data_IF_765970865577
#
_entry.id   IF_765970865577
#
_cell.length_a   1.000
_cell.length_b   1.000
_cell.length_c   1.000
_cell.angle_alpha   90.00
_cell.angle_beta   90.00
_cell.angle_gamma   90.00
#
_symmetry.space_group_name_H-M   'P 1'
#
loop_
_entity.id
_entity.type
_entity.pdbx_description
1 polymer ?
#
# COMPACT_ATOMS: atom_id res chain seq x y z
N UNK A 1 39.73 35.28 33.98
CA UNK A 1 38.88 34.99 34.66
C UNK A 1 37.37 35.13 34.17
N UNK A 2 36.25 34.20 34.31
CA UNK A 2 35.26 33.79 34.28
C UNK A 2 34.55 33.99 32.84
N UNK A 3 33.94 32.25 32.07
CA UNK A 3 32.74 31.36 32.27
C UNK A 3 32.08 32.41 31.72
N UNK A 4 31.55 32.25 31.14
CA UNK A 4 30.33 32.61 30.26
C UNK A 4 29.08 31.75 30.19
N UNK A 5 28.56 30.86 31.24
CA UNK A 5 27.66 29.54 30.70
C UNK A 5 26.19 29.38 30.10
N UNK A 6 26.76 29.06 28.69
CA UNK A 6 25.45 28.48 28.15
C UNK A 6 24.69 28.04 28.57
N UNK A 7 23.53 28.47 28.22
CA UNK A 7 21.87 27.87 29.10
C UNK A 7 21.43 26.74 28.25
N UNK A 8 21.89 25.43 28.60
CA UNK A 8 21.29 24.27 28.03
C UNK A 8 19.90 24.07 28.89
N UNK A 9 18.88 24.21 27.83
CA UNK A 9 17.59 23.73 28.00
C UNK A 9 17.79 21.99 27.99
N UNK A 10 17.68 21.86 29.44
CA UNK A 10 17.52 20.59 29.46
C UNK A 10 15.98 20.30 29.48
N UNK A 11 15.68 20.13 28.47
CA UNK A 11 13.90 19.77 28.25
C UNK A 11 14.18 18.04 29.04
N UNK A 12 13.72 17.24 30.22
CA UNK A 12 13.78 16.15 30.90
C UNK A 12 13.04 14.87 29.78
N UNK A 13 13.64 13.76 29.88
CA UNK A 13 13.00 13.07 28.81
C UNK A 13 12.56 12.16 30.73
N UNK A 14 10.72 11.18 30.21
CA UNK A 14 10.93 10.58 30.91
C UNK A 14 10.55 9.13 30.44
N UNK A 15 12.36 8.57 31.06
CA UNK A 15 12.56 6.62 31.02
C UNK A 15 11.49 6.18 32.13
N UNK A 16 11.25 5.24 31.51
CA UNK A 16 9.85 4.12 32.01
C UNK A 16 8.31 3.92 30.99
N UNK A 17 8.44 3.23 30.38
CA UNK A 17 8.61 1.61 30.53
C UNK A 17 8.07 0.96 29.45
N UNK A 18 9.30 -0.22 28.75
CA UNK A 18 8.45 -0.96 27.80
C UNK A 18 7.86 -2.13 28.19
N UNK A 19 6.40 -1.91 27.87
CA UNK A 19 5.16 -2.79 28.27
C UNK A 19 5.24 -3.75 27.22
N UNK A 20 6.17 -4.88 27.39
CA UNK A 20 6.27 -5.75 26.15
C UNK A 20 4.35 -6.42 26.35
N UNK A 21 4.11 -6.13 26.57
CA UNK A 21 2.74 -7.00 26.27
C UNK A 21 2.20 -8.11 25.08
N UNK A 22 3.21 -9.34 25.51
CA UNK A 22 3.10 -10.68 25.14
C UNK A 22 1.96 -11.08 25.25
N UNK A 23 1.06 -11.22 24.75
CA UNK A 23 -0.07 -12.01 24.56
C UNK A 23 -0.49 -13.14 25.14
N UNK A 24 -0.31 -13.76 26.34
CA UNK A 24 -0.27 -15.47 26.51
C UNK A 24 -1.26 -16.19 26.27
N UNK A 25 -1.23 -16.89 25.12
CA UNK A 25 -1.99 -18.30 24.61
C UNK A 25 -2.35 -19.16 25.91
N UNK A 26 -3.76 -18.76 26.08
CA UNK A 26 -4.28 -20.22 26.95
C UNK A 26 -4.39 -21.07 26.45
N UNK A 27 -3.71 -22.27 27.15
CA UNK A 27 -3.13 -23.33 27.08
C UNK A 27 -3.27 -24.03 28.32
N UNK A 28 -4.81 -24.59 28.68
CA UNK A 28 -4.75 -25.88 29.25
C UNK A 28 -3.85 -26.43 29.99
N UNK A 29 -3.10 -26.27 31.11
CA UNK A 29 -2.20 -27.21 31.94
C UNK A 29 -3.31 -28.23 32.20
N UNK A 30 -3.60 -29.43 31.95
CA UNK A 30 -3.47 -30.98 32.51
C UNK A 30 -2.84 -31.43 33.63
N UNK A 31 -3.34 -30.95 34.69
CA UNK A 31 -2.32 -31.74 36.14
C UNK A 31 -2.05 -33.15 35.71
N UNK A 32 -0.64 -33.31 35.95
CA UNK A 32 0.16 -34.57 36.33
C UNK A 32 0.12 -35.09 37.39
N UNK A 33 -0.86 -35.96 37.96
CA UNK A 33 -0.87 -36.51 39.36
C UNK A 33 0.08 -37.66 38.47
N UNK A 34 0.72 -38.28 40.01
CA UNK A 34 2.25 -38.77 40.24
C UNK A 34 1.64 -40.22 41.38
N UNK A 35 1.91 -41.80 40.87
CA UNK A 35 1.87 -42.56 41.26
C UNK A 35 1.94 -43.82 40.03
N UNK A 36 2.10 -44.87 40.07
CA UNK A 36 2.92 -45.77 41.59
C UNK A 36 3.79 -46.74 40.74
N UNK A 37 4.89 -46.85 41.53
CA UNK A 37 6.14 -47.72 41.28
C UNK A 37 6.19 -49.21 42.66
N UNK A 38 6.08 -50.07 42.38
CA UNK A 38 6.33 -51.23 42.66
C UNK A 38 5.85 -51.91 44.04
N UNK A 39 4.69 -53.07 43.97
CA UNK A 39 5.59 -54.36 44.26
C UNK A 39 4.06 -55.42 43.89
N UNK A 40 4.57 -56.57 43.35
CA UNK A 40 4.18 -57.80 43.35
C UNK A 40 3.19 -58.22 44.79
N UNK A 41 2.31 -59.11 44.91
CA UNK A 41 1.35 -60.02 45.69
C UNK A 41 0.63 -60.92 44.32
N UNK A 42 0.60 -62.23 44.39
CA UNK A 42 -0.44 -62.98 44.18
C UNK A 42 -1.30 -63.34 44.45
N UNK A 43 -2.54 -62.91 44.38
CA UNK A 43 -3.21 -64.57 44.83
C UNK A 43 -4.53 -64.47 43.49
N UNK A 44 -4.50 -65.74 43.34
CA UNK A 44 -5.36 -66.60 42.32
C UNK A 44 -6.98 -66.33 42.91
N UNK A 45 -7.83 -65.45 42.12
CA UNK A 45 -9.28 -66.34 42.22
C UNK A 45 -9.73 -65.73 40.84
N UNK A 46 -10.10 -67.07 40.30
CA UNK A 46 -11.24 -67.31 39.14
C UNK A 46 -12.57 -66.93 39.41
N UNK A 47 -12.63 -65.95 38.74
CA UNK A 47 -14.32 -65.47 38.85
C UNK A 47 -14.34 -65.04 37.06
N UNK A 48 -14.99 -65.56 36.57
CA UNK A 48 -15.82 -65.62 35.30
C UNK A 48 -16.22 -64.16 34.77
N UNK A 49 -15.42 -63.32 33.79
CA UNK A 49 -16.48 -62.13 33.57
C UNK A 49 -16.28 -61.96 31.69
N UNK A 50 -16.76 -62.78 31.23
CA UNK A 50 -17.11 -63.02 29.57
C UNK A 50 -17.51 -61.58 29.17
N UNK A 51 -16.92 -60.52 29.44
CA UNK A 51 -17.73 -59.35 28.91
C UNK A 51 -17.30 -58.82 27.88
N UNK A 52 -17.51 -59.38 26.83
CA UNK A 52 -17.72 -58.28 25.43
C UNK A 52 -16.75 -58.25 24.94
N UNK A 53 -15.42 -58.61 25.15
CA UNK A 53 -14.20 -57.79 24.12
C UNK A 53 -14.23 -57.80 22.64
N UNK A 54 -15.51 -58.58 21.98
CA UNK A 54 -15.33 -57.58 20.69
C UNK A 54 -16.57 -56.65 20.25
N UNK A 55 -17.36 -55.86 21.48
CA UNK A 55 -18.09 -55.09 21.86
C UNK A 55 -17.01 -53.71 22.06
N UNK A 56 -16.25 -53.68 23.19
CA UNK A 56 -15.14 -52.94 23.33
C UNK A 56 -13.86 -52.49 22.51
N UNK A 57 -13.94 -53.32 21.32
CA UNK A 57 -12.91 -53.31 20.42
C UNK A 57 -13.72 -52.21 18.89
N UNK A 58 -15.28 -52.78 19.17
CA UNK A 58 -15.56 -52.05 18.30
C UNK A 58 -16.02 -50.39 18.54
N UNK A 59 -16.23 -50.35 19.66
CA UNK A 59 -16.55 -48.78 20.05
C UNK A 59 -14.88 -48.37 19.95
N UNK A 60 -14.09 -48.64 20.38
CA UNK A 60 -12.72 -47.93 20.57
C UNK A 60 -12.32 -47.92 18.48
N UNK A 61 -12.78 -48.84 17.73
CA UNK A 61 -12.54 -48.93 16.39
C UNK A 61 -13.57 -47.48 16.01
N UNK A 62 -14.56 -47.52 16.50
CA UNK A 62 -15.31 -46.10 15.67
C UNK A 62 -14.92 -45.33 16.35
N UNK A 63 -14.63 -45.40 17.49
CA UNK A 63 -13.65 -43.87 18.45
C UNK A 63 -12.11 -43.34 17.65
N UNK A 64 -11.72 -43.99 16.77
CA UNK A 64 -10.73 -44.28 16.24
C UNK A 64 -11.44 -43.65 15.19
N UNK A 65 -11.69 -43.88 13.85
CA UNK A 65 -12.49 -43.48 12.61
C UNK A 65 -12.79 -41.89 13.08
N UNK A 66 -13.78 -41.74 14.50
CA UNK A 66 -14.21 -40.12 14.71
C UNK A 66 -12.92 -39.23 14.32
N UNK A 67 -12.31 -39.78 15.16
CA UNK A 67 -11.19 -39.02 15.99
C UNK A 67 -9.62 -38.75 14.23
N UNK A 68 -9.76 -39.23 13.59
CA UNK A 68 -9.42 -39.63 12.15
C UNK A 68 -10.16 -38.50 11.30
N UNK A 69 -11.07 -38.71 11.25
CA UNK A 69 -12.05 -37.99 10.38
C UNK A 69 -11.91 -36.33 10.95
N UNK A 70 -12.35 -36.24 12.34
CA UNK A 70 -12.11 -34.57 13.18
C UNK A 70 -10.42 -34.12 12.85
N UNK A 71 -9.82 -34.88 13.15
CA UNK A 71 -8.38 -34.83 12.50
C UNK A 71 -8.18 -34.36 10.91
N UNK A 72 -8.69 -34.76 9.85
CA UNK A 72 -8.54 -34.86 8.42
C UNK A 72 -9.48 -33.22 7.92
N UNK A 73 -10.59 -33.33 8.88
CA UNK A 73 -11.26 -31.82 8.89
C UNK A 73 -10.55 -30.70 9.55
N UNK A 74 -10.19 -30.77 10.83
CA UNK A 74 -9.26 -29.62 11.28
C UNK A 74 -7.89 -29.12 10.37
N UNK A 75 -7.13 -30.24 10.02
CA UNK A 75 -6.29 -30.59 8.57
C UNK A 75 -6.48 -29.55 7.45
N UNK A 76 -7.90 -30.02 6.90
CA UNK A 76 -8.48 -29.31 5.64
C UNK A 76 -8.51 -27.86 6.31
N UNK A 77 -9.36 -27.24 7.14
CA UNK A 77 -9.58 -26.23 7.88
C UNK A 77 -8.10 -25.46 7.95
N UNK A 78 -7.28 -26.07 8.91
CA UNK A 78 -6.23 -25.12 8.00
C UNK A 78 -5.17 -25.11 7.49
N UNK A 79 -5.12 -25.85 6.70
CA UNK A 79 -4.62 -25.31 5.05
C UNK A 79 -5.26 -24.71 3.93
N UNK A 80 -6.62 -24.48 4.56
CA UNK A 80 -7.46 -23.31 4.25
C UNK A 80 -7.08 -21.95 4.32
N UNK A 81 -7.11 -22.21 5.79
CA UNK A 81 -6.88 -20.69 6.49
C UNK A 81 -5.43 -20.32 5.99
N UNK A 82 -4.09 -21.30 6.13
CA UNK A 82 -2.79 -20.75 5.50
C UNK A 82 -2.94 -20.34 4.11
N UNK A 83 -3.68 -21.21 3.29
CA UNK A 83 -3.84 -20.74 1.90
C UNK A 83 -4.30 -18.94 1.89
N UNK A 84 -5.64 -18.95 2.89
CA UNK A 84 -6.59 -17.70 2.99
C UNK A 84 -5.38 -16.61 3.28
N UNK A 85 -4.57 -16.85 4.26
CA UNK A 85 -4.02 -15.88 4.35
C UNK A 85 -2.45 -15.45 4.14
N UNK A 86 -2.10 -16.19 2.90
CA UNK A 86 -0.88 -16.04 1.93
C UNK A 86 -1.66 -15.06 0.71
N UNK A 87 -2.63 -15.43 0.33
CA UNK A 87 -3.71 -15.25 -0.51
C UNK A 87 -4.17 -13.22 0.10
N UNK A 88 -4.11 -13.28 1.40
CA UNK A 88 -4.41 -11.69 1.93
C UNK A 88 -3.00 -10.82 1.73
N UNK A 89 -1.71 -11.89 2.70
CA UNK A 89 -0.39 -11.09 2.22
C UNK A 89 -0.02 -10.83 0.75
N UNK A 90 -0.53 -11.21 0.02
CA UNK A 90 0.18 -10.99 -0.99
C UNK A 90 -0.94 -9.66 -2.17
N UNK A 91 -2.37 -10.05 -1.67
CA UNK A 91 -3.40 -8.88 -2.13
C UNK A 91 -2.84 -7.62 -1.39
N UNK A 92 -2.83 -7.52 -0.17
CA UNK A 92 -1.94 -6.25 0.49
C UNK A 92 -0.73 -5.88 0.24
N UNK A 93 -0.03 -6.14 -0.27
CA UNK A 93 1.53 -6.11 -1.25
C UNK A 93 1.23 -5.32 -1.92
N UNK A 94 0.18 -6.32 -2.77
CA UNK A 94 0.09 -5.34 -4.56
C UNK A 94 -0.93 -3.79 -3.74
N UNK A 95 -1.71 -4.06 -3.02
CA UNK A 95 -2.75 -2.56 -2.67
C UNK A 95 -1.24 -1.87 -1.81
N UNK A 96 -0.58 -1.73 -1.28
CA UNK A 96 0.49 -0.95 -1.05
C UNK A 96 1.35 -0.56 -2.09
N UNK A 97 1.54 -1.48 -2.92
CA UNK A 97 1.96 -0.60 -4.06
C UNK A 97 1.64 -0.05 -5.07
N UNK A 98 0.35 -0.14 -5.28
CA UNK A 98 -0.68 1.05 -6.23
C UNK A 98 -1.01 1.70 -5.13
N UNK A 99 -1.31 1.71 -3.79
CA UNK A 99 -1.14 2.51 -3.50
C UNK A 99 0.14 4.01 -3.37
N UNK A 100 1.11 3.42 -3.83
CA UNK A 100 2.55 4.03 -3.31
C UNK A 100 2.28 4.74 -5.15
N UNK A 101 2.15 3.76 -6.13
CA UNK A 101 2.22 4.56 -7.52
C UNK A 101 1.19 5.31 -7.67
N UNK A 102 0.25 5.33 -7.32
CA UNK A 102 -1.20 6.14 -7.69
C UNK A 102 -1.72 7.16 -6.38
N UNK A 103 -0.51 7.44 -5.16
CA UNK A 103 -1.54 8.34 -3.75
C UNK A 103 -1.09 9.64 -4.24
N UNK A 104 0.10 10.22 -5.25
CA UNK A 104 0.18 11.06 -5.29
C UNK A 104 -0.28 11.78 -6.21
N UNK A 105 -1.01 11.17 -7.13
CA UNK A 105 -1.68 11.23 -8.40
C UNK A 105 -2.59 12.14 -8.11
N UNK A 106 -3.93 12.45 -6.85
CA UNK A 106 -4.36 13.70 -6.52
C UNK A 106 -3.70 14.68 -6.34
N UNK A 107 -2.68 14.94 -5.89
CA UNK A 107 -1.87 15.92 -5.58
C UNK A 107 -1.18 16.40 -7.07
N UNK A 108 -0.61 15.74 -7.86
CA UNK A 108 0.14 15.86 -8.94
C UNK A 108 -1.57 16.55 -10.13
N UNK A 109 -2.32 15.74 -9.77
CA UNK A 109 -3.71 16.64 -10.73
C UNK A 109 -4.00 18.41 -10.36
N UNK A 110 -3.92 18.69 -8.70
CA UNK A 110 -4.47 19.83 -8.23
C UNK A 110 -3.11 21.02 -8.46
N UNK A 111 -1.81 20.72 -8.83
CA UNK A 111 -0.94 21.44 -9.30
C UNK A 111 -0.71 21.08 -10.85
N UNK A 112 -1.46 20.62 -11.60
CA UNK A 112 -1.96 20.98 -13.16
C UNK A 112 -2.12 22.54 -12.98
N UNK A 113 -3.40 22.80 -12.66
CA UNK A 113 -3.86 24.09 -12.53
C UNK A 113 -3.09 24.98 -12.39
N UNK A 114 -2.37 24.82 -11.45
CA UNK A 114 -0.96 26.07 -10.76
C UNK A 114 -0.04 25.78 -12.04
N UNK A 115 0.69 24.75 -13.05
CA UNK A 115 0.93 24.72 -14.40
C UNK A 115 0.35 25.75 -15.17
N UNK A 116 -0.67 25.94 -15.33
CA UNK A 116 -1.60 25.88 -16.42
C UNK A 116 -1.63 27.58 -15.79
N UNK A 117 -1.81 28.08 -14.86
CA UNK A 117 -2.12 29.54 -14.39
C UNK A 117 -0.41 30.47 -14.70
N UNK A 118 0.18 29.50 -14.92
CA UNK A 118 2.03 30.04 -14.74
C UNK A 118 2.25 30.32 -16.18
N UNK A 119 1.59 29.09 -16.81
CA UNK A 119 1.91 29.67 -18.44
C UNK A 119 0.94 30.41 -18.94
N UNK A 120 0.06 30.27 -18.53
CA UNK A 120 -0.80 31.67 -18.99
C UNK A 120 -0.43 33.23 -18.74
N UNK A 121 0.33 33.25 -17.38
CA UNK A 121 0.89 34.22 -17.06
C UNK A 121 2.05 34.46 -18.11
N UNK A 122 2.85 33.50 -18.16
CA UNK A 122 4.25 33.82 -19.11
C UNK A 122 3.80 34.50 -20.86
N UNK A 123 2.50 34.00 -20.74
CA UNK A 123 1.78 34.04 -22.46
C UNK A 123 1.04 35.38 -22.45
N UNK A 124 0.55 35.89 -20.71
CA UNK A 124 -0.04 37.56 -20.72
C UNK A 124 1.04 38.53 -21.23
N UNK A 125 2.28 37.95 -20.66
CA UNK A 125 3.47 39.41 -20.86
C UNK A 125 3.85 39.49 -22.35
N UNK A 126 3.10 40.66 -22.88
CA UNK A 126 3.96 41.21 -23.96
C UNK A 126 5.45 41.02 -24.21
N UNK A 127 5.66 40.38 -25.50
CA UNK A 127 7.19 40.30 -25.78
C UNK A 127 7.89 41.55 -25.94
N UNK A 128 7.30 42.12 -26.37
CA UNK A 128 7.75 43.71 -27.17
C UNK A 128 7.99 44.93 -25.54
N UNK A 129 6.96 44.39 -24.67
CA UNK A 129 7.53 44.81 -23.05
C UNK A 129 8.51 44.75 -22.25
N UNK A 130 9.34 42.74 -22.94
CA UNK A 130 10.37 42.36 -22.82
C UNK A 130 11.90 43.19 -22.81
N UNK A 131 11.81 44.46 -22.60
CA UNK A 131 13.36 45.20 -22.69
C UNK A 131 13.71 45.30 -21.90
N UNK A 132 15.48 45.69 -21.84
CA UNK A 132 16.08 46.77 -21.49
C UNK A 132 15.62 47.07 -20.59
N UNK A 133 15.18 48.43 -21.04
CA UNK A 133 14.12 49.49 -20.56
C UNK A 133 13.56 49.40 -19.37
N UNK A 134 12.85 48.02 -18.99
CA UNK A 134 11.94 47.99 -17.64
C UNK A 134 12.94 46.56 -17.21
N UNK A 135 14.00 46.65 -16.44
CA UNK A 135 14.88 45.51 -16.07
C UNK A 135 14.38 44.59 -15.40
N UNK A 136 13.50 45.59 -14.06
CA UNK A 136 12.59 44.81 -13.00
C UNK A 136 11.29 43.57 -13.79
N UNK A 137 10.83 44.09 -14.86
CA UNK A 137 9.74 43.27 -15.57
C UNK A 137 10.30 41.91 -16.26
N UNK A 138 11.40 42.14 -16.58
CA UNK A 138 12.35 41.54 -17.54
C UNK A 138 13.02 40.60 -16.33
N UNK A 139 13.47 40.76 -15.32
CA UNK A 139 13.71 39.55 -14.41
C UNK A 139 13.07 38.66 -13.51
N UNK A 140 10.95 39.45 -13.36
CA UNK A 140 10.33 38.78 -13.01
C UNK A 140 9.88 38.20 -14.31
N UNK A 141 10.03 38.04 -15.58
CA UNK A 141 9.56 37.23 -16.16
C UNK A 141 10.06 36.07 -16.17
N UNK A 142 11.83 36.45 -16.04
CA UNK A 142 12.69 35.12 -16.10
C UNK A 142 12.51 34.33 -14.97
N UNK A 143 12.29 34.72 -13.76
CA UNK A 143 11.84 34.12 -12.51
C UNK A 143 11.01 33.22 -12.89
N UNK A 144 10.04 33.41 -13.51
CA UNK A 144 8.52 33.37 -14.02
C UNK A 144 8.83 32.09 -15.23
N UNK A 145 9.15 32.01 -15.46
CA UNK A 145 10.03 31.40 -16.43
C UNK A 145 10.97 29.80 -16.28
N UNK A 146 11.99 30.32 -15.20
CA UNK A 146 12.42 29.31 -14.30
C UNK A 146 11.88 28.89 -13.44
N UNK A 147 10.94 28.89 -13.07
CA UNK A 147 9.60 27.89 -11.83
C UNK A 147 8.69 27.33 -13.01
N UNK A 148 8.76 27.52 -13.80
CA UNK A 148 7.77 26.71 -15.16
C UNK A 148 8.50 25.33 -15.49
N UNK A 149 10.21 25.77 -15.45
CA UNK A 149 11.00 24.76 -15.86
C UNK A 149 11.21 24.25 -14.99
N UNK A 150 10.86 24.50 -13.31
CA UNK A 150 11.36 23.54 -12.37
C UNK A 150 10.04 22.87 -12.27
N UNK A 151 8.85 23.09 -12.36
CA UNK A 151 7.62 22.51 -12.07
C UNK A 151 7.52 21.18 -13.30
N UNK A 152 7.79 21.46 -14.66
CA UNK A 152 7.77 20.50 -15.55
C UNK A 152 8.58 19.65 -15.01
N UNK A 153 10.23 19.83 -14.46
CA UNK A 153 11.19 19.10 -13.91
C UNK A 153 10.37 17.84 -13.04
N UNK A 154 9.49 19.00 -12.29
CA UNK A 154 9.31 17.96 -10.83
C UNK A 154 8.06 16.66 -11.48
N UNK A 155 6.83 17.06 -12.36
CA UNK A 155 5.95 16.42 -12.97
C UNK A 155 6.97 15.27 -13.50
N UNK A 156 8.03 15.78 -14.39
CA UNK A 156 8.59 14.32 -15.20
C UNK A 156 9.50 13.53 -14.14
N UNK A 157 10.09 13.49 -12.90
CA UNK A 157 10.25 13.39 -11.78
C UNK A 157 9.30 11.80 -11.71
N UNK A 158 8.21 12.39 -11.13
CA UNK A 158 7.14 11.78 -10.69
C UNK A 158 6.33 10.82 -12.03
N UNK A 159 6.58 10.89 -13.24
CA UNK A 159 6.34 9.55 -14.25
C UNK A 159 5.11 10.79 -14.75
N UNK A 160 5.26 12.35 -14.98
CA UNK A 160 4.15 13.27 -15.34
C UNK A 160 4.59 13.53 -16.85
N UNK A 161 4.03 13.12 -17.82
CA UNK A 161 4.58 13.40 -19.13
C UNK A 161 3.44 14.94 -20.11
N UNK A 162 4.06 15.97 -20.03
CA UNK A 162 3.36 16.72 -21.05
C UNK A 162 3.20 16.35 -22.35
N UNK A 163 1.91 15.70 -22.79
CA UNK A 163 1.67 15.58 -24.23
C UNK A 163 1.40 17.04 -24.81
N UNK A 164 1.43 16.94 -26.24
CA UNK A 164 1.21 18.11 -27.38
C UNK A 164 0.39 17.22 -28.22
N UNK A 165 -1.10 17.29 -27.81
CA UNK A 165 -1.95 16.67 -29.07
C UNK A 165 -1.73 17.45 -30.54
N UNK A 166 -1.67 18.41 -30.76
CA UNK A 166 -1.37 19.69 -31.37
C UNK A 166 -0.85 19.23 -33.24
N UNK A 167 -1.81 18.93 -34.13
CA UNK A 167 -1.33 18.16 -35.18
C UNK A 167 -1.21 16.61 -35.27
N UNK A 168 -1.52 15.86 -33.73
CA UNK A 168 -1.39 14.82 -33.70
C UNK A 168 -2.73 13.63 -34.35
N UNK A 169 -3.08 12.62 -34.51
CA UNK A 169 -4.27 12.04 -35.29
C UNK A 169 -5.13 11.95 -33.75
N UNK A 170 -6.35 11.78 -33.40
CA UNK A 170 -7.32 11.91 -32.58
C UNK A 170 -7.12 10.62 -32.13
N UNK A 171 -7.06 10.63 -30.80
CA UNK A 171 -7.13 9.36 -30.13
C UNK A 171 -8.36 9.13 -28.91
N UNK A 172 -9.31 8.43 -28.71
CA UNK A 172 -10.10 8.82 -27.65
C UNK A 172 -9.84 8.36 -26.32
N UNK A 173 -8.55 8.02 -26.14
CA UNK A 173 -7.98 7.12 -24.31
C UNK A 173 -7.48 8.16 -24.51
N UNK A 174 -6.57 8.88 -25.38
CA UNK A 174 -5.35 10.27 -24.75
C UNK A 174 -5.78 11.55 -25.08
N UNK A 175 -6.89 11.92 -26.09
CA UNK A 175 -7.54 13.19 -25.83
C UNK A 175 -9.29 13.53 -25.78
N UNK A 176 -9.66 14.33 -25.32
CA UNK A 176 -10.79 14.98 -24.73
C UNK A 176 -10.94 15.86 -26.10
N UNK A 177 -12.19 15.46 -27.03
CA UNK A 177 -12.91 16.22 -27.90
C UNK A 177 -14.13 17.32 -27.50
N UNK A 178 -13.49 18.79 -27.03
CA UNK A 178 -14.29 19.71 -26.98
C UNK A 178 -15.39 20.25 -27.95
N UNK A 179 -14.44 20.52 -29.22
CA UNK A 179 -15.47 20.98 -30.34
C UNK A 179 -15.22 20.68 -31.78
N UNK A 180 -15.51 20.36 -33.09
CA UNK A 180 -15.08 20.64 -34.11
C UNK A 180 -15.16 22.00 -34.88
N UNK A 181 -13.76 22.34 -35.93
CA UNK A 181 -13.73 23.29 -36.42
C UNK A 181 -12.73 22.74 -37.82
N UNK A 182 -12.99 23.96 -38.97
CA UNK A 182 -12.86 23.41 -39.78
C UNK A 182 -11.20 24.23 -40.20
N UNK A 183 -10.34 23.02 -40.40
CA UNK A 183 -8.97 24.07 -40.56
C UNK A 183 -8.70 23.90 -41.51
N UNK A 184 -7.81 24.70 -42.48
CA UNK A 184 -7.30 24.93 -44.09
C UNK A 184 -6.01 23.83 -43.66
N UNK A 185 -5.83 22.61 -44.53
CA UNK A 185 -4.27 22.12 -44.72
C UNK A 185 -4.11 21.11 -43.57
N UNK A 186 -5.22 20.61 -43.29
CA UNK A 186 -5.48 19.64 -41.80
C UNK A 186 -6.09 18.54 -42.02
N UNK A 187 -5.74 17.45 -42.29
CA UNK A 187 -6.88 15.77 -42.25
C UNK A 187 -7.93 16.14 -41.03
N UNK A 188 -8.99 15.67 -41.82
CA UNK A 188 -10.14 15.24 -40.86
C UNK A 188 -9.91 14.51 -39.88
N UNK A 189 -10.12 14.43 -38.67
CA UNK A 189 -9.95 13.90 -37.24
C UNK A 189 -8.46 14.06 -36.90
N UNK A 190 -7.51 15.36 -37.01
CA UNK A 190 -6.40 15.73 -36.83
C UNK A 190 -6.71 16.79 -35.01
N UNK A 191 -5.99 16.78 -34.39
CA UNK A 191 -6.54 17.37 -33.43
C UNK A 191 -5.95 19.33 -33.93
N UNK A 192 -6.60 19.91 -33.91
CA UNK A 192 -6.26 21.63 -34.36
C UNK A 192 -5.76 22.18 -33.02
N UNK A 193 -6.89 22.29 -31.48
CA UNK A 193 -6.06 23.27 -30.70
C UNK A 193 -6.51 21.97 -29.74
N UNK A 194 -6.04 22.35 -28.29
CA UNK A 194 -5.31 21.11 -27.63
C UNK A 194 -5.06 21.92 -26.55
N UNK A 195 -5.51 21.78 -25.22
CA UNK A 195 -5.20 22.08 -23.49
C UNK A 195 -3.64 20.74 -23.90
N UNK A 196 -2.82 21.16 -23.03
CA UNK A 196 -2.03 19.92 -22.98
C UNK A 196 -2.50 19.07 -21.77
N UNK A 197 -2.01 18.24 -22.08
CA UNK A 197 -2.74 17.37 -20.97
C UNK A 197 -1.66 16.10 -20.11
N UNK A 198 -1.62 16.09 -18.96
CA UNK A 198 -0.35 14.89 -18.59
C UNK A 198 -0.77 13.65 -18.43
N UNK A 199 -0.17 12.94 -19.35
CA UNK A 199 -0.32 11.40 -19.32
C UNK A 199 0.55 11.13 -17.95
N UNK A 200 -0.04 9.69 -17.38
CA UNK A 200 0.75 9.22 -16.28
C UNK A 200 1.63 8.17 -17.20
N UNK A 201 2.81 7.20 -16.84
CA UNK A 201 3.40 6.14 -17.23
C UNK A 201 2.61 5.05 -17.21
#
# INVERSE_FOLDING_TARGET
MAARCVRLARRSLPAFALSLRSSPRLLCTAAKQKNNGQNLEEDAGQNEQKTDLPSMEKTLMEEKVKLEEQLKETMEKYKRALADTENLRQRSQKLVEEAKLYGIQGFCKDLLEVADILEKATQCVPKEEIRDDNPHLKNLYEGLVMTEVQIQKVFTKHGLLRLNPLGAKFDPYEHEALFHTPVEGKEPGTVALGRFVFSHL
#
